data_IF_005533699762
#
_entry.id   IF_005533699762
#
_cell.length_a   1.000
_cell.length_b   1.000
_cell.length_c   1.000
_cell.angle_alpha   90.00
_cell.angle_beta   90.00
_cell.angle_gamma   90.00
#
_symmetry.space_group_name_H-M   'P 1'
#
loop_
_entity.id
_entity.type
_entity.pdbx_description
1 polymer ?
#
# COMPACT_ATOMS: atom_id res chain seq x y z
N UNK A 1 2.63 -0.43 -13.14
CA UNK A 1 2.72 -0.70 -11.37
C UNK A 1 2.77 0.98 -11.00
N UNK A 2 2.02 0.93 -10.15
CA UNK A 2 1.56 2.66 -9.57
C UNK A 2 2.34 2.73 -7.68
N UNK A 3 3.05 3.29 -7.32
CA UNK A 3 3.52 3.61 -5.99
C UNK A 3 2.57 5.00 -5.15
N UNK A 4 1.62 4.00 -4.25
CA UNK A 4 0.92 4.79 -3.23
C UNK A 4 1.54 5.08 -2.13
N UNK A 5 2.49 6.34 -2.01
CA UNK A 5 2.93 7.02 -0.55
C UNK A 5 2.05 8.30 0.06
N UNK A 6 1.83 7.49 1.25
CA UNK A 6 1.16 8.74 2.30
C UNK A 6 1.34 8.41 3.42
N UNK A 7 0.90 9.59 4.67
CA UNK A 7 1.12 9.72 6.18
C UNK A 7 0.63 8.15 6.33
N UNK A 8 1.18 7.56 7.86
CA UNK A 8 -0.16 6.88 8.70
C UNK A 8 -1.16 7.59 9.75
N UNK A 9 -1.20 8.81 9.61
CA UNK A 9 -2.64 9.27 10.02
C UNK A 9 -3.22 10.19 8.10
N UNK A 10 -4.49 10.03 8.66
CA UNK A 10 -5.40 10.95 7.04
C UNK A 10 -6.31 11.10 8.16
N UNK A 11 -7.40 12.55 7.11
CA UNK A 11 -8.47 12.78 7.86
C UNK A 11 -9.75 11.93 6.73
N UNK A 12 -10.91 11.41 7.28
CA UNK A 12 -11.41 10.90 6.51
C UNK A 12 -11.60 10.90 4.70
N UNK A 13 -11.89 12.25 4.94
CA UNK A 13 -11.87 12.53 3.33
C UNK A 13 -10.19 11.74 2.57
N UNK A 14 -9.18 11.86 3.17
CA UNK A 14 -7.74 11.49 2.43
C UNK A 14 -7.97 9.92 2.35
N UNK A 15 -8.28 9.20 3.59
CA UNK A 15 -8.71 7.75 3.89
C UNK A 15 -9.86 7.44 2.50
N UNK A 16 -10.46 7.91 2.24
CA UNK A 16 -11.92 7.19 1.29
C UNK A 16 -11.39 8.01 -0.19
N UNK A 17 -10.54 9.06 -0.18
CA UNK A 17 -9.75 9.11 -1.55
C UNK A 17 -8.65 7.95 -1.96
N UNK A 18 -7.71 7.64 -0.86
CA UNK A 18 -6.52 6.75 -0.99
C UNK A 18 -7.66 5.28 -1.56
N UNK A 19 -8.50 4.84 -0.73
CA UNK A 19 -9.45 3.48 -1.18
C UNK A 19 -9.74 3.66 -2.37
N UNK A 20 -10.66 4.62 -3.04
CA UNK A 20 -10.68 5.08 -4.47
C UNK A 20 -9.40 5.11 -5.45
N UNK A 21 -8.52 6.08 -5.25
CA UNK A 21 -7.36 5.33 -5.92
C UNK A 21 -7.39 4.28 -6.39
N UNK A 22 -7.01 3.08 -4.87
CA UNK A 22 -6.62 2.10 -4.77
C UNK A 22 -7.20 0.90 -5.81
N UNK A 23 -9.11 1.08 -5.90
CA UNK A 23 -9.68 0.71 -6.70
C UNK A 23 -9.78 1.17 -8.05
N UNK A 24 -9.40 2.31 -8.18
CA UNK A 24 -9.30 2.48 -9.78
C UNK A 24 -7.69 2.26 -10.31
N UNK A 25 -6.77 2.08 -9.58
CA UNK A 25 -5.38 1.71 -9.89
C UNK A 25 -6.03 0.21 -10.55
N UNK A 26 -6.35 -0.76 -9.46
CA UNK A 26 -6.81 -2.03 -10.00
C UNK A 26 -7.36 -2.55 -11.58
N UNK A 27 -8.70 -1.61 -11.05
CA UNK A 27 -9.86 -1.49 -12.52
C UNK A 27 -9.29 -1.43 -13.61
N UNK A 28 -7.97 -0.46 -13.55
CA UNK A 28 -6.82 -0.02 -15.00
C UNK A 28 -5.76 -1.57 -15.12
N UNK A 29 -6.39 -2.19 -14.63
CA UNK A 29 -5.06 -3.49 -14.77
C UNK A 29 -4.00 -3.36 -14.15
N UNK A 30 -3.71 -1.94 -13.28
CA UNK A 30 -2.20 -1.79 -13.05
C UNK A 30 -1.74 -2.79 -11.80
N UNK A 31 -0.85 -2.92 -10.78
CA UNK A 31 -0.19 -3.51 -9.77
C UNK A 31 -0.37 -1.94 -8.79
N UNK A 32 -0.63 -2.35 -7.92
CA UNK A 32 -0.71 -1.54 -6.66
C UNK A 32 0.63 -1.74 -5.61
N UNK A 33 1.41 -0.61 -5.70
CA UNK A 33 2.84 -0.65 -5.16
C UNK A 33 3.20 0.00 -3.64
N UNK A 34 2.44 -0.26 -2.59
CA UNK A 34 2.62 0.31 -1.30
C UNK A 34 3.88 0.21 -0.10
N UNK A 35 3.95 1.15 0.73
CA UNK A 35 4.59 1.04 1.83
C UNK A 35 4.85 0.19 2.51
N UNK A 36 3.41 -0.56 2.93
CA UNK A 36 3.18 -1.71 3.40
C UNK A 36 2.66 -1.98 4.88
N UNK A 37 3.02 -1.02 5.20
CA UNK A 37 2.40 -0.75 6.98
C UNK A 37 0.68 -0.50 6.78
N UNK A 38 0.40 -1.18 7.90
CA UNK A 38 -1.30 -1.58 8.10
C UNK A 38 -1.29 0.23 8.99
N UNK A 39 -2.01 1.21 8.01
CA UNK A 39 -1.39 2.60 8.54
C UNK A 39 -2.20 3.20 7.86
N UNK A 40 -3.21 4.58 7.74
CA UNK A 40 -3.64 5.66 6.93
C UNK A 40 -3.85 5.54 5.34
N UNK A 41 -2.89 6.15 4.65
CA UNK A 41 -3.03 6.03 3.05
C UNK A 41 -2.39 4.33 2.90
N UNK A 42 -1.52 3.76 2.98
CA UNK A 42 -1.26 2.63 2.73
C UNK A 42 -2.19 1.91 2.41
N UNK A 43 -2.64 1.35 3.96
CA UNK A 43 -3.86 0.49 3.94
C UNK A 43 -5.13 0.66 3.23
N UNK A 44 -5.78 1.78 3.82
CA UNK A 44 -7.18 2.10 2.21
C UNK A 44 -6.53 1.96 0.63
N UNK A 45 -5.98 2.26 0.52
CA UNK A 45 -5.37 2.49 -1.18
C UNK A 45 -5.12 0.87 -1.14
N UNK A 46 -4.48 -0.15 -0.18
CA UNK A 46 -4.30 -1.90 -0.56
C UNK A 46 -5.68 -2.53 -0.49
N UNK A 47 -6.75 -2.23 0.58
CA UNK A 47 -7.86 -2.53 0.54
C UNK A 47 -8.87 -2.45 -0.87
N UNK A 48 -8.96 -0.31 -1.31
CA UNK A 48 -9.21 -0.62 -2.33
C UNK A 48 -9.17 -1.48 -3.50
N UNK A 49 -7.99 -1.34 -3.69
CA UNK A 49 -7.02 -2.43 -4.74
C UNK A 49 -7.18 -3.61 -4.98
N UNK A 50 -7.68 -4.42 -3.38
CA UNK A 50 -8.41 -5.96 -3.67
C UNK A 50 -9.81 -6.05 -3.91
N UNK A 51 -10.45 -4.98 -2.96
CA UNK A 51 -11.46 -4.60 -3.68
C UNK A 51 -11.95 -5.07 -5.17
N UNK A 52 -10.85 -4.90 -5.94
CA UNK A 52 -11.27 -4.79 -7.16
C UNK A 52 -10.77 -5.60 -7.70
N UNK A 53 -10.15 -6.51 -7.30
CA UNK A 53 -9.29 -7.64 -7.62
C UNK A 53 -7.48 -7.54 -8.18
N UNK A 54 -6.97 -5.97 -7.85
CA UNK A 54 -5.93 -6.29 -8.38
C UNK A 54 -5.03 -6.63 -7.39
N UNK A 55 -3.76 -6.59 -7.91
CA UNK A 55 -2.37 -7.14 -7.61
C UNK A 55 -1.59 -6.10 -6.43
N UNK A 56 -1.50 -6.14 -4.86
CA UNK A 56 -0.93 -5.60 -4.43
C UNK A 56 0.12 -5.72 -3.86
N UNK A 57 1.67 -5.24 -3.52
CA UNK A 57 2.51 -5.12 -3.43
C UNK A 57 2.57 -4.33 -2.25
N UNK A 58 3.75 -4.78 -1.20
CA UNK A 58 4.30 -4.01 0.20
C UNK A 58 5.79 -4.33 0.05
N UNK A 59 5.94 -2.79 0.15
CA UNK A 59 7.68 -2.87 0.64
C UNK A 59 7.48 -2.14 2.27
N UNK A 60 7.97 -3.43 2.81
CA UNK A 60 8.57 -2.79 4.17
C UNK A 60 9.52 -2.23 4.88
N UNK A 61 9.43 -1.21 5.53
CA UNK A 61 10.91 -0.67 6.23
C UNK A 61 11.25 -1.38 6.57
N UNK A 62 10.95 -2.70 7.80
CA UNK A 62 11.98 -3.45 8.32
C UNK A 62 11.66 -5.20 8.02
N UNK A 63 12.58 -5.85 9.03
CA UNK A 63 12.49 -7.48 8.06
C UNK A 63 11.06 -7.89 9.13
N UNK A 64 10.12 -7.44 9.88
CA UNK A 64 8.59 -7.79 10.33
C UNK A 64 7.71 -8.01 9.60
N UNK A 65 7.68 -9.13 8.75
CA UNK A 65 6.47 -9.04 8.30
C UNK A 65 4.76 -9.41 8.89
N UNK A 66 4.90 -9.22 10.31
CA UNK A 66 3.85 -9.12 10.92
C UNK A 66 3.41 -7.74 10.60
N UNK A 67 4.14 -6.67 10.53
CA UNK A 67 3.66 -5.20 10.25
C UNK A 67 3.20 -5.03 9.20
N UNK A 68 2.91 -5.77 8.09
CA UNK A 68 2.22 -6.17 6.79
C UNK A 68 0.68 -5.45 7.05
N UNK A 69 0.40 -4.45 6.12
CA UNK A 69 -0.85 -4.15 6.52
C UNK A 69 -1.64 -5.64 5.29
N UNK A 70 -3.07 -5.48 6.53
CA UNK A 70 -3.90 -6.92 6.14
C UNK A 70 -4.05 -6.61 4.04
N UNK A 71 -4.21 -7.69 3.39
CA UNK A 71 -4.63 -7.62 2.13
C UNK A 71 -3.40 -7.60 1.11
N UNK A 72 -2.02 -7.78 1.61
CA UNK A 72 -1.11 -7.40 0.63
C UNK A 72 -1.08 -8.77 0.08
N UNK A 73 -0.69 -9.28 -1.27
CA UNK A 73 -0.83 -10.58 -1.66
C UNK A 73 0.80 -10.50 -1.87
N UNK A 74 2.16 -9.58 -2.03
CA UNK A 74 3.00 -9.55 -2.01
C UNK A 74 3.91 -8.77 -0.84
N UNK A 75 4.48 -9.23 0.17
CA UNK A 75 5.46 -8.61 0.88
C UNK A 75 6.85 -8.92 1.05
N UNK A 76 7.41 -7.96 0.86
CA UNK A 76 8.88 -7.19 0.89
C UNK A 76 9.26 -6.66 1.78
N UNK A 77 9.84 -7.93 2.99
CA UNK A 77 10.57 -6.80 4.43
C UNK A 77 11.89 -6.87 3.73
N UNK A 78 12.64 -5.74 3.63
CA UNK A 78 14.02 -4.77 2.96
C UNK A 78 14.88 -4.67 4.12
N UNK A 79 14.18 -4.60 5.37
CA UNK A 79 15.21 -4.42 6.53
C UNK A 79 15.81 -2.79 6.04
N UNK A 80 15.54 -1.81 5.63
CA UNK A 80 16.62 -0.81 4.89
C UNK A 80 16.06 0.53 5.37
N UNK A 81 15.61 0.35 6.47
CA UNK A 81 14.58 0.99 7.24
C UNK A 81 13.94 2.51 6.29
N UNK A 82 14.20 3.65 6.07
CA UNK A 82 14.15 4.81 5.24
C UNK A 82 14.64 4.95 3.94
N UNK A 83 15.45 4.06 3.85
CA UNK A 83 15.97 3.73 2.69
C UNK A 83 15.48 2.93 1.37
N UNK A 84 14.71 2.31 2.22
CA UNK A 84 13.62 1.43 1.15
C UNK A 84 12.43 2.87 0.90
N UNK A 85 12.85 4.13 0.37
CA UNK A 85 12.30 5.05 -0.57
C UNK A 85 12.91 5.01 -1.92
N UNK A 86 14.06 5.07 -1.65
CA UNK A 86 14.44 4.85 -3.28
C UNK A 86 14.11 3.74 -4.25
N UNK A 87 13.53 2.58 -3.67
CA UNK A 87 13.22 1.98 -4.50
C UNK A 87 11.60 1.73 -4.76
N UNK A 88 10.56 2.83 -4.45
CA UNK A 88 9.41 2.72 -3.96
C UNK A 88 8.54 3.86 -5.32
#
# INVERSE_FOLDING_TARGET
MVGVMGGSLGDERTLAQAHELGRRIAEAGWVLLSGGRASGVMQASVTGAREAGGLTVGVLFDTDRNAAAEGLDIVIPTGMGSARNAIN
#
